data_IF_240616314553
#
_entry.id   IF_240616314553
#
_cell.length_a   1.000
_cell.length_b   1.000
_cell.length_c   1.000
_cell.angle_alpha   90.00
_cell.angle_beta   90.00
_cell.angle_gamma   90.00
#
_symmetry.space_group_name_H-M   'P 1'
#
loop_
_entity.id
_entity.type
_entity.pdbx_description
1 polymer ?
#
# COMPACT_ATOMS: atom_id res chain seq x y z
N UNK A 1 41.43 7.47 12.48
CA UNK A 1 40.61 6.94 12.97
C UNK A 1 40.35 5.67 12.43
N UNK A 2 39.27 4.87 13.51
CA UNK A 2 39.33 3.48 13.06
C UNK A 2 37.88 3.45 12.77
N UNK A 3 37.12 2.93 11.95
CA UNK A 3 35.76 3.06 11.99
C UNK A 3 35.38 1.59 12.33
N UNK A 4 34.22 2.03 13.28
CA UNK A 4 33.95 0.63 14.33
C UNK A 4 32.14 0.33 13.08
N UNK A 5 32.46 -0.67 12.70
CA UNK A 5 31.30 -1.69 11.60
C UNK A 5 30.51 -2.43 13.03
N UNK A 6 29.10 -1.82 12.63
CA UNK A 6 27.75 -2.55 13.36
C UNK A 6 27.84 -3.52 12.42
N UNK A 7 28.04 -5.11 12.92
CA UNK A 7 27.34 -6.34 12.50
C UNK A 7 25.78 -6.50 13.07
N UNK A 8 24.85 -6.42 12.32
CA UNK A 8 23.63 -7.40 12.86
C UNK A 8 23.68 -8.96 12.77
N UNK A 9 23.74 -8.92 14.31
CA UNK A 9 23.62 -10.62 14.05
C UNK A 9 22.33 -11.48 14.93
N UNK A 10 20.97 -10.33 14.95
CA UNK A 10 19.76 -10.72 14.80
C UNK A 10 19.06 -11.75 13.24
N UNK A 11 18.04 -12.44 13.97
CA UNK A 11 17.41 -12.95 12.69
C UNK A 11 17.34 -12.24 11.63
N UNK A 12 17.01 -12.75 10.41
CA UNK A 12 16.88 -12.16 8.84
C UNK A 12 16.18 -11.27 8.87
N UNK A 13 16.67 -10.49 8.06
CA UNK A 13 15.41 -9.29 8.06
C UNK A 13 14.43 -9.80 7.58
N UNK A 14 13.14 -9.55 7.79
CA UNK A 14 11.99 -10.39 6.70
C UNK A 14 11.78 -9.84 5.50
N UNK A 15 11.97 -10.90 4.35
CA UNK A 15 11.88 -10.19 3.16
C UNK A 15 10.24 -9.90 3.00
N UNK A 16 9.98 -8.32 2.99
CA UNK A 16 8.82 -8.02 2.25
C UNK A 16 8.60 -8.25 0.59
N UNK A 17 7.54 -9.00 0.27
CA UNK A 17 7.21 -9.06 -1.35
C UNK A 17 6.52 -7.49 -1.94
N UNK A 18 6.93 -7.45 -3.01
CA UNK A 18 6.56 -6.10 -4.07
C UNK A 18 4.86 -5.90 -3.49
N UNK A 19 4.27 -7.14 -3.31
CA UNK A 19 2.58 -7.23 -3.45
C UNK A 19 2.28 -6.35 -1.94
N UNK A 20 2.89 -7.01 -0.87
CA UNK A 20 2.98 -6.83 0.57
C UNK A 20 3.12 -5.32 0.63
N UNK A 21 4.81 -4.57 0.47
CA UNK A 21 4.64 -3.38 -0.40
C UNK A 21 3.68 -2.24 -0.65
N UNK A 22 3.19 -3.02 -2.13
CA UNK A 22 2.07 -2.08 -2.48
C UNK A 22 1.19 -2.29 -1.54
N UNK A 23 0.71 -3.05 -1.32
CA UNK A 23 -0.23 -3.24 -0.44
C UNK A 23 -0.51 -1.98 1.17
N UNK A 24 0.88 -2.38 1.71
CA UNK A 24 1.02 -1.35 2.84
C UNK A 24 1.31 0.20 2.37
N UNK A 25 2.11 0.36 1.27
CA UNK A 25 1.70 1.62 0.75
C UNK A 25 0.22 2.75 0.45
N UNK A 26 -0.77 1.66 -0.10
CA UNK A 26 -1.56 1.72 -0.23
C UNK A 26 -2.17 2.19 1.17
N UNK A 27 -2.60 1.25 1.86
CA UNK A 27 -2.98 1.83 3.53
C UNK A 27 -2.07 2.95 3.61
N UNK A 28 -0.94 2.79 3.92
CA UNK A 28 -0.57 4.04 4.54
C UNK A 28 -0.94 5.71 3.72
N UNK A 29 -1.13 5.89 1.96
CA UNK A 29 -1.60 6.61 1.70
C UNK A 29 -3.05 7.20 2.14
N UNK A 30 -3.85 5.95 2.34
CA UNK A 30 -5.61 5.70 2.77
C UNK A 30 -5.34 6.25 4.07
N UNK A 31 -4.66 6.18 4.71
CA UNK A 31 -4.61 6.76 6.29
C UNK A 31 -4.35 8.26 6.58
N UNK A 32 -3.35 8.70 5.55
CA UNK A 32 -3.09 10.35 5.47
C UNK A 32 -4.37 10.99 5.25
N UNK A 33 -5.60 10.71 4.11
CA UNK A 33 -6.09 10.96 3.51
C UNK A 33 -7.51 11.16 4.83
N UNK A 34 -7.67 10.28 5.77
CA UNK A 34 -8.47 10.22 6.34
C UNK A 34 -7.77 11.25 8.05
N UNK A 35 -6.70 11.38 7.99
CA UNK A 35 -6.35 12.18 8.93
C UNK A 35 -6.50 13.68 8.26
N UNK A 36 -6.38 14.03 7.02
CA UNK A 36 -6.53 15.63 6.59
C UNK A 36 -7.96 15.68 6.56
N UNK A 37 -9.05 14.91 6.13
CA UNK A 37 -10.57 14.83 6.26
C UNK A 37 -10.73 15.20 7.74
N UNK A 38 -10.19 14.36 8.83
CA UNK A 38 -10.40 14.62 10.60
C UNK A 38 -10.36 16.08 10.94
N UNK A 39 -9.04 16.44 10.44
CA UNK A 39 -8.95 17.66 10.42
C UNK A 39 -9.29 18.51 9.74
N UNK A 40 -10.52 18.32 8.50
CA UNK A 40 -10.97 19.49 7.75
C UNK A 40 -10.10 20.34 7.08
N UNK A 41 -8.73 19.45 6.61
CA UNK A 41 -8.12 20.09 5.25
C UNK A 41 -8.15 19.40 3.85
N UNK A 42 -9.12 18.56 4.08
CA UNK A 42 -10.14 18.08 3.02
C UNK A 42 -11.63 17.98 3.12
N UNK A 43 -12.48 18.56 2.24
CA UNK A 43 -13.81 18.19 2.03
C UNK A 43 -14.32 16.32 2.04
N UNK A 44 -14.96 16.22 2.16
CA UNK A 44 -15.09 14.57 2.30
C UNK A 44 -15.39 14.43 0.79
N UNK A 45 -15.94 15.27 -0.01
CA UNK A 45 -16.30 14.91 -1.77
C UNK A 45 -14.72 14.30 -2.05
N UNK A 46 -13.61 15.59 -1.75
CA UNK A 46 -12.31 15.47 -2.07
C UNK A 46 -11.95 14.34 -1.74
N UNK A 47 -12.14 13.76 -0.09
CA UNK A 47 -11.29 12.73 0.34
C UNK A 47 -12.15 11.48 -0.12
N UNK A 48 -13.08 11.52 -0.99
CA UNK A 48 -14.29 10.25 -1.65
C UNK A 48 -13.34 10.27 -3.21
N UNK A 49 -13.33 10.89 -3.99
CA UNK A 49 -12.71 10.83 -4.93
C UNK A 49 -11.02 10.67 -4.94
N UNK A 50 -10.69 10.96 -3.88
CA UNK A 50 -8.80 11.09 -3.74
C UNK A 50 -8.95 9.57 -3.47
N UNK A 51 -9.44 8.85 -2.57
CA UNK A 51 -9.65 7.00 -2.90
C UNK A 51 -9.90 6.40 -3.67
N UNK A 52 -11.05 6.74 -4.14
CA UNK A 52 -11.68 6.00 -5.69
C UNK A 52 -10.23 6.13 -6.93
N UNK A 53 -9.80 7.31 -6.74
CA UNK A 53 -8.83 7.15 -7.63
C UNK A 53 -7.22 6.63 -7.20
N UNK A 54 -7.28 6.50 -5.95
CA UNK A 54 -6.13 5.52 -5.78
C UNK A 54 -6.41 3.86 -5.99
N UNK A 55 -7.67 3.65 -5.01
CA UNK A 55 -8.55 1.95 -5.94
C UNK A 55 -7.74 2.03 -7.27
N UNK A 56 -8.76 2.69 -8.31
CA UNK A 56 -8.56 2.75 -9.85
C UNK A 56 -7.12 2.11 -10.25
N UNK A 57 -5.81 2.90 -9.43
CA UNK A 57 -4.45 2.99 -10.07
C UNK A 57 -4.16 1.89 -9.23
N UNK A 58 -4.55 0.92 -8.29
CA UNK A 58 -4.12 0.12 -7.65
C UNK A 58 -4.23 -0.89 -8.50
N UNK A 59 -5.76 -1.34 -8.96
CA UNK A 59 -6.53 -2.42 -9.62
C UNK A 59 -5.54 -2.01 -10.75
N UNK A 60 -5.38 -1.38 -11.43
CA UNK A 60 -4.70 -1.33 -12.94
C UNK A 60 -3.19 -1.86 -12.58
N UNK A 61 -2.58 -1.29 -11.98
CA UNK A 61 -1.03 -2.46 -10.79
C UNK A 61 -0.89 -3.78 -11.17
N UNK A 62 -2.03 -4.18 -10.51
CA UNK A 62 -2.33 -5.68 -10.40
C UNK A 62 -2.43 -6.14 -11.75
N UNK A 63 -3.76 -5.63 -12.20
CA UNK A 63 -4.08 -6.41 -13.43
C UNK A 63 -2.59 -6.54 -14.45
N UNK A 64 -1.65 -5.47 -14.87
CA UNK A 64 -0.98 -5.20 -15.44
C UNK A 64 0.32 -6.57 -14.99
N UNK A 65 0.42 -6.93 -13.83
CA UNK A 65 1.12 -7.98 -13.27
C UNK A 65 1.00 -9.09 -13.65
N UNK A 66 -0.40 -8.95 -14.00
CA UNK A 66 -1.33 -10.62 -13.71
C UNK A 66 -1.12 -10.84 -15.56
N UNK A 67 -0.71 -10.24 -16.34
CA UNK A 67 -0.39 -10.78 -17.83
C UNK A 67 0.61 -11.15 -17.60
N UNK A 68 2.01 -11.08 -16.90
CA UNK A 68 3.12 -11.70 -17.11
C UNK A 68 3.42 -13.20 -16.36
N UNK A 69 2.17 -14.24 -16.02
CA UNK A 69 2.73 -15.09 -15.46
C UNK A 69 1.44 -16.00 -15.42
N UNK A 70 1.17 -17.45 -16.30
CA UNK A 70 0.43 -17.88 -15.76
C UNK A 70 0.12 -18.83 -14.39
N UNK A 71 -0.95 -18.50 -13.71
CA UNK A 71 -1.30 -18.93 -12.25
C UNK A 71 -2.65 -18.16 -11.67
N UNK A 72 -3.42 -18.95 -11.22
CA UNK A 72 -4.77 -18.91 -10.74
C UNK A 72 -4.87 -17.89 -9.82
N UNK A 73 -6.32 -16.80 -10.24
CA UNK A 73 -7.11 -16.63 -9.51
C UNK A 73 -7.01 -16.13 -7.90
N UNK A 74 -7.39 -14.64 -7.31
CA UNK A 74 -8.61 -14.08 -6.51
C UNK A 74 -8.33 -12.46 -6.23
N UNK A 75 -9.51 -12.34 -7.16
CA UNK A 75 -10.12 -11.12 -6.73
C UNK A 75 -10.44 -10.95 -5.29
N UNK A 76 -9.71 -10.65 -4.58
CA UNK A 76 -10.65 -10.62 -3.05
C UNK A 76 -11.46 -9.41 -2.87
N UNK A 77 -12.46 -8.91 -3.22
CA UNK A 77 -13.23 -7.90 -2.72
C UNK A 77 -12.96 -7.74 -1.17
N UNK A 78 -12.49 -7.09 -0.43
CA UNK A 78 -12.36 -6.39 0.78
C UNK A 78 -13.42 -5.54 0.97
N UNK A 79 -14.03 -5.62 1.27
CA UNK A 79 -15.32 -4.75 2.29
C UNK A 79 -14.45 -4.33 3.34
N UNK A 80 -14.43 -3.17 2.98
CA UNK A 80 -14.40 -1.96 4.53
C UNK A 80 -15.08 -1.39 4.37
N UNK A 81 -16.19 -2.55 5.39
CA UNK A 81 -17.12 -1.50 6.21
C UNK A 81 -16.30 -1.02 7.59
N UNK A 82 -16.46 0.39 7.56
CA UNK A 82 -15.51 1.42 8.57
C UNK A 82 -17.24 2.20 8.82
#
# INVERSE_FOLDING_TARGET
>A
MKCREFIYVGEPVPKITKQEYTAFYLHLQKSILASLEKRELLTHLQYSRCIEEMEKQYDRKNCSQAIGGKGEQLCQHYDMNV
#
